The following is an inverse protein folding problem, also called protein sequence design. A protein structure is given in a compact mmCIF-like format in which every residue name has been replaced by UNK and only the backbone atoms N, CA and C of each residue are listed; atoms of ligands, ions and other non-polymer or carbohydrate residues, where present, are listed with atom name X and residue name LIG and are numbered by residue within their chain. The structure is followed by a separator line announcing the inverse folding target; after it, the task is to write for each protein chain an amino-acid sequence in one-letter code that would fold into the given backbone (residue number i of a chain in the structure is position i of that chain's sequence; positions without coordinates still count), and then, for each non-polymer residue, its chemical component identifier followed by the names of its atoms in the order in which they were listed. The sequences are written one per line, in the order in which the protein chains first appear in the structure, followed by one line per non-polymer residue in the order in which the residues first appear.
data_IF_161095869578
#
_entry.id   IF_161095869578
#
_cell.length_a   1.000
_cell.length_b   1.000
_cell.length_c   1.000
_cell.angle_alpha   90.00
_cell.angle_beta   90.00
_cell.angle_gamma   90.00
#
_symmetry.space_group_name_H-M   'P 1'
#
loop_
_entity.id
_entity.type
_entity.pdbx_description
1 polymer ?
#
# COMPACT_ATOMS: atom_id res chain seq x y z
N UNK A 1 -10.37 90.63 12.90
CA UNK A 1 -10.80 89.39 12.53
C UNK A 1 -10.17 88.73 11.20
N UNK A 2 -9.52 89.46 10.44
CA UNK A 2 -9.04 88.95 9.64
C UNK A 2 -7.51 88.00 9.72
N UNK A 3 -6.75 88.99 11.12
CA UNK A 3 -5.45 87.89 11.18
C UNK A 3 -5.57 86.82 12.20
N UNK A 4 -6.92 86.72 13.00
CA UNK A 4 -7.47 85.28 13.36
C UNK A 4 -7.50 83.82 12.62
N UNK A 5 -8.32 84.00 10.94
CA UNK A 5 -8.50 83.53 10.13
C UNK A 5 -7.67 82.66 9.31
N UNK A 6 -6.32 83.47 9.26
CA UNK A 6 -5.14 83.49 8.47
C UNK A 6 -4.63 81.91 9.66
N UNK A 7 -4.37 82.71 10.88
CA UNK A 7 -4.03 81.47 11.61
C UNK A 7 -4.79 80.27 11.83
N UNK A 8 -5.90 80.14 11.89
CA UNK A 8 -6.51 78.89 12.12
C UNK A 8 -6.69 78.22 10.58
N UNK A 9 -6.80 78.96 9.29
CA UNK A 9 -6.07 78.24 7.62
C UNK A 9 -4.88 77.58 8.32
N UNK A 10 -3.95 78.08 8.97
CA UNK A 10 -2.25 77.35 9.14
C UNK A 10 -2.34 76.46 9.79
N UNK A 11 -3.19 76.27 11.08
CA UNK A 11 -3.22 75.50 12.02
C UNK A 11 -4.14 74.43 11.21
N UNK A 12 -5.19 74.17 10.75
CA UNK A 12 -5.93 73.02 9.94
C UNK A 12 -5.18 72.75 9.03
N UNK A 13 -4.32 73.66 8.35
CA UNK A 13 -3.49 73.21 7.09
C UNK A 13 -2.43 72.04 7.58
N UNK A 14 -1.39 72.16 8.79
CA UNK A 14 -0.72 71.91 9.46
C UNK A 14 -1.16 70.28 10.10
N UNK A 15 -2.61 70.37 10.57
CA UNK A 15 -3.29 69.43 10.96
C UNK A 15 -3.48 68.06 9.89
N UNK A 16 -3.95 68.84 8.66
CA UNK A 16 -4.27 67.80 7.30
C UNK A 16 -2.78 67.26 6.65
N UNK A 17 -1.50 68.17 6.59
CA UNK A 17 -0.17 67.74 6.84
C UNK A 17 -0.07 66.22 7.34
N UNK A 18 0.06 67.04 8.64
CA UNK A 18 0.76 65.59 9.72
C UNK A 18 -0.49 63.94 9.92
N UNK A 19 -1.73 64.61 9.46
CA UNK A 19 -2.33 63.86 9.26
C UNK A 19 -2.40 62.75 8.13
N UNK A 20 -2.01 63.52 7.11
CA UNK A 20 -1.37 62.79 5.69
C UNK A 20 -0.28 62.26 6.11
N UNK A 21 1.22 62.80 6.38
CA UNK A 21 2.45 62.05 7.18
C UNK A 21 1.68 60.47 7.59
N UNK A 22 1.03 60.87 8.74
CA UNK A 22 0.56 59.55 9.40
C UNK A 22 0.21 58.40 8.73
N UNK A 23 -1.02 58.87 7.51
CA UNK A 23 -1.35 57.70 6.88
C UNK A 23 -0.20 57.01 6.22
N UNK A 24 0.59 58.10 5.19
CA UNK A 24 1.74 57.59 4.65
C UNK A 24 2.45 56.64 5.35
N UNK A 25 2.88 56.87 6.56
CA UNK A 25 4.03 56.56 7.36
C UNK A 25 3.31 55.00 7.75
N UNK A 26 1.58 54.90 7.87
CA UNK A 26 1.48 53.53 8.38
C UNK A 26 1.59 52.72 7.51
N UNK A 27 1.35 53.40 5.72
CA UNK A 27 1.37 52.34 4.97
C UNK A 27 2.75 51.81 4.47
N UNK A 28 3.74 52.10 4.80
CA UNK A 28 5.22 51.49 4.54
C UNK A 28 5.48 50.56 5.22
N UNK A 29 4.70 50.36 5.95
CA UNK A 29 5.00 49.14 6.83
C UNK A 29 4.20 47.52 5.94
N UNK A 30 4.90 46.42 5.85
CA UNK A 30 3.99 45.15 5.34
C UNK A 30 4.83 43.83 6.38
N UNK A 31 3.75 43.19 6.78
CA UNK A 31 3.96 42.29 7.83
C UNK A 31 3.60 41.33 6.91
N UNK A 32 4.48 40.06 6.78
CA UNK A 32 4.75 38.94 6.18
C UNK A 32 4.35 37.67 7.79
N UNK A 33 3.56 36.84 7.31
CA UNK A 33 2.84 36.00 8.01
C UNK A 33 3.69 35.05 8.08
N UNK A 34 4.02 33.91 9.34
CA UNK A 34 4.76 32.83 9.52
C UNK A 34 4.75 32.04 8.70
N UNK A 35 5.72 30.80 7.77
CA UNK A 35 5.64 30.72 6.75
C UNK A 35 5.09 30.75 5.74
N UNK A 36 4.82 32.23 5.30
CA UNK A 36 4.94 32.92 3.93
C UNK A 36 5.71 34.02 3.54
N UNK A 37 5.79 33.67 2.24
CA UNK A 37 6.60 34.47 1.51
C UNK A 37 6.64 35.44 0.68
N UNK A 38 7.09 37.09 1.01
CA UNK A 38 6.22 38.46 0.52
C UNK A 38 7.01 38.47 -1.11
N UNK A 39 6.46 38.46 -2.15
CA UNK A 39 6.59 38.99 -3.26
C UNK A 39 6.35 40.29 -3.85
N UNK A 40 7.58 41.02 -3.78
CA UNK A 40 7.51 42.41 -4.32
C UNK A 40 7.50 42.87 -5.35
N UNK A 41 6.45 43.52 -5.78
CA UNK A 41 6.07 44.05 -6.97
C UNK A 41 6.32 46.21 -6.93
N UNK A 42 7.30 46.29 -7.97
CA UNK A 42 7.35 47.87 -8.26
C UNK A 42 6.94 48.23 -9.06
N UNK A 43 5.72 49.37 -9.37
CA UNK A 43 4.76 49.80 -10.55
C UNK A 43 4.19 49.01 -10.83
N UNK A 44 4.16 47.20 -10.57
CA UNK A 44 3.40 46.18 -10.84
C UNK A 44 4.39 45.21 -12.16
N UNK A 45 5.78 45.53 -12.17
CA UNK A 45 6.74 44.30 -12.17
C UNK A 45 7.00 43.92 -11.11
N UNK A 46 7.03 42.12 -11.05
CA UNK A 46 7.99 41.60 -9.78
C UNK A 46 9.50 41.96 -9.79
N UNK A 47 9.50 41.88 -8.47
CA UNK A 47 11.37 41.77 -8.20
C UNK A 47 11.61 40.82 -7.84
N UNK A 48 13.32 40.20 -7.98
CA UNK A 48 13.73 38.80 -7.65
C UNK A 48 13.65 38.76 -6.28
N UNK A 49 13.85 39.84 -5.91
CA UNK A 49 14.22 39.88 -4.20
C UNK A 49 12.77 39.72 -3.61
N UNK A 50 12.61 38.63 -2.63
CA UNK A 50 11.67 38.24 -2.06
C UNK A 50 11.48 38.35 -0.44
N UNK A 51 10.77 38.97 0.36
CA UNK A 51 10.71 39.37 1.89
C UNK A 51 10.47 38.29 2.73
N UNK A 52 11.39 37.69 3.63
CA UNK A 52 11.10 36.58 4.74
C UNK A 52 9.63 36.97 5.61
N UNK A 53 9.47 36.11 6.27
CA UNK A 53 8.46 36.54 7.54
C UNK A 53 9.45 37.61 8.32
N UNK A 54 8.06 38.35 9.14
CA UNK A 54 8.15 39.61 9.65
C UNK A 54 7.66 40.55 8.99
N UNK A 55 8.44 42.03 9.51
CA UNK A 55 7.95 43.33 9.77
C UNK A 55 8.74 43.96 8.63
N UNK A 56 8.37 44.13 7.71
CA UNK A 56 9.13 44.62 6.19
C UNK A 56 8.56 46.61 6.37
N UNK A 57 9.85 46.75 5.45
CA UNK A 57 9.46 47.88 5.23
C UNK A 57 9.23 48.38 3.38
N UNK A 58 8.12 49.02 2.98
CA UNK A 58 7.59 48.95 1.87
C UNK A 58 7.60 50.13 1.27
N UNK A 59 7.71 50.90 0.05
CA UNK A 59 7.51 52.61 -0.66
C UNK A 59 6.30 52.45 -1.04
N UNK A 60 5.44 53.16 0.32
CA UNK A 60 3.27 52.75 -0.27
C UNK A 60 3.64 53.66 -1.76
N UNK A 61 2.60 53.36 -2.12
CA UNK A 61 1.83 53.76 -3.78
C UNK A 61 2.90 53.36 -4.82
N UNK A 62 4.19 52.67 -4.80
CA UNK A 62 5.13 52.42 -5.46
C UNK A 62 5.28 50.98 -5.76
N UNK A 63 5.19 50.30 -4.56
CA UNK A 63 5.83 49.04 -4.16
C UNK A 63 4.17 48.27 -3.29
N UNK A 64 4.04 47.36 -4.29
CA UNK A 64 2.87 45.85 -3.77
C UNK A 64 3.31 44.60 -2.80
N UNK A 65 3.24 44.10 -2.14
CA UNK A 65 3.38 42.96 -1.74
C UNK A 65 2.58 41.73 -1.43
N UNK A 66 3.07 40.59 -2.32
CA UNK A 66 2.19 39.52 -2.17
C UNK A 66 2.43 38.82 -1.70
N UNK A 67 1.79 38.00 -0.65
CA UNK A 67 2.16 36.82 0.48
C UNK A 67 1.93 35.44 -0.06
N UNK A 68 2.79 34.73 -0.64
CA UNK A 68 2.56 33.30 -0.98
C UNK A 68 2.70 32.23 0.21
N UNK A 69 2.15 31.40 0.25
CA UNK A 69 1.75 30.05 1.33
C UNK A 69 3.26 29.08 1.07
N UNK A 70 3.99 29.50 1.76
CA UNK A 70 5.27 28.65 2.05
C UNK A 70 5.61 27.43 2.50
N UNK A 71 3.80 27.22 3.45
CA UNK A 71 3.86 25.80 4.07
C UNK A 71 3.26 24.78 3.32
N UNK A 72 3.69 23.37 3.98
CA UNK A 72 2.96 22.27 3.00
C UNK A 72 1.64 21.97 2.63
N UNK A 73 1.61 22.39 1.58
CA UNK A 73 -0.24 22.13 1.16
C UNK A 73 -0.32 20.87 0.80
N UNK A 74 -1.47 20.17 0.81
CA UNK A 74 -2.31 18.90 -0.21
C UNK A 74 -2.86 19.33 -0.84
N UNK A 75 -2.29 18.20 -2.23
CA UNK A 75 -3.68 18.76 -3.20
C UNK A 75 -3.45 16.99 -3.37
N UNK A 76 -5.34 16.85 -3.79
CA UNK A 76 -6.05 15.36 -3.86
C UNK A 76 -6.37 15.61 -5.31
N UNK A 77 -6.08 14.96 -5.96
CA UNK A 77 -6.66 14.52 -7.80
C UNK A 77 -7.00 13.24 -8.02
N UNK A 78 -7.77 13.15 -9.11
CA UNK A 78 -8.15 11.71 -9.42
C UNK A 78 -8.19 11.62 -11.00
N UNK A 79 -8.12 10.50 -11.62
CA UNK A 79 -8.08 10.55 -12.88
C UNK A 79 -8.16 8.97 -13.47
N UNK A 80 -7.81 9.00 -14.83
CA UNK A 80 -7.72 7.70 -14.88
C UNK A 80 -6.71 7.40 -15.95
N UNK A 81 -5.65 6.27 -15.93
CA UNK A 81 -4.35 5.69 -16.64
C UNK A 81 -4.83 4.92 -17.25
N UNK A 82 -3.60 4.41 -18.56
CA UNK A 82 -3.63 2.86 -18.71
C UNK A 82 -2.15 2.01 -18.32
N UNK A 83 -2.91 1.14 -17.82
CA UNK A 83 -1.56 0.06 -17.23
C UNK A 83 -0.34 -0.33 -18.74
N UNK A 84 0.46 -0.59 -18.52
CA UNK A 84 1.07 -1.80 -20.18
C UNK A 84 0.05 -2.69 -20.61
N UNK A 85 -0.47 -3.33 -20.39
CA UNK A 85 -1.53 -4.35 -20.35
C UNK A 85 -2.76 -3.23 -21.31
N UNK A 86 -2.57 -2.43 -21.48
CA UNK A 86 -3.94 -1.51 -21.84
C UNK A 86 -5.17 -1.66 -20.66
N UNK A 87 -5.11 -1.99 -19.63
CA UNK A 87 -6.14 -1.90 -18.74
C UNK A 87 -5.94 -0.23 -18.43
N UNK A 88 -7.59 0.11 -18.34
CA UNK A 88 -7.90 1.20 -17.54
C UNK A 88 -8.15 1.50 -15.84
N UNK A 89 -7.03 2.06 -15.59
CA UNK A 89 -7.13 2.27 -14.03
C UNK A 89 -7.44 3.68 -13.56
N UNK A 90 -8.41 3.83 -12.83
CA UNK A 90 -9.02 4.50 -12.35
C UNK A 90 -8.28 4.97 -10.48
N UNK A 91 -7.75 6.09 -10.67
CA UNK A 91 -6.58 6.31 -9.11
C UNK A 91 -7.63 7.75 -8.80
N UNK A 92 -7.11 7.75 -7.38
CA UNK A 92 -7.01 8.88 -6.57
C UNK A 92 -5.87 8.92 -5.87
N UNK A 93 -4.91 10.13 -5.92
CA UNK A 93 -4.07 10.35 -5.28
C UNK A 93 -3.56 11.20 -4.49
N UNK A 94 -3.04 11.74 -3.42
CA UNK A 94 -2.74 12.61 -2.49
C UNK A 94 -1.59 13.79 -2.48
N UNK A 95 -0.97 14.36 -2.66
CA UNK A 95 0.51 15.16 -2.74
C UNK A 95 0.33 16.30 -1.90
N UNK A 96 1.86 16.28 -1.01
CA UNK A 96 2.17 16.96 0.06
C UNK A 96 3.20 17.85 -0.59
N UNK A 97 3.21 19.02 -0.70
CA UNK A 97 4.24 19.58 -1.71
C UNK A 97 4.58 21.35 -1.29
N UNK A 98 5.64 21.97 -1.00
CA UNK A 98 5.41 23.24 -0.70
C UNK A 98 6.36 24.08 -1.57
N UNK A 99 6.52 25.23 -1.69
CA UNK A 99 6.60 26.03 -2.69
C UNK A 99 8.14 26.20 -1.74
N UNK A 100 9.08 26.60 -2.72
CA UNK A 100 10.75 26.95 -2.40
C UNK A 100 10.37 28.44 -2.05
N UNK A 101 11.13 29.15 -0.90
CA UNK A 101 11.26 30.60 -0.82
C UNK A 101 11.56 31.50 -1.76
N UNK A 102 13.10 30.69 -2.32
CA UNK A 102 13.31 31.42 -2.97
C UNK A 102 12.84 31.46 -4.66
N UNK A 103 11.84 30.90 -4.75
CA UNK A 103 11.71 30.64 -6.10
C UNK A 103 10.29 31.16 -6.33
N UNK A 104 10.07 31.81 -4.95
CA UNK A 104 8.22 32.19 -4.86
C UNK A 104 8.07 33.52 -5.63
N UNK A 105 9.36 34.28 -6.34
CA UNK A 105 8.93 35.51 -7.02
C UNK A 105 8.94 34.88 -8.47
N UNK A 106 10.14 34.07 -8.95
CA UNK A 106 9.66 33.52 -10.26
C UNK A 106 8.52 32.66 -10.53
N UNK A 107 7.78 31.48 -9.49
CA UNK A 107 6.85 30.99 -9.59
C UNK A 107 5.51 32.00 -9.64
N UNK A 108 5.25 33.29 -8.98
CA UNK A 108 4.43 34.41 -8.92
C UNK A 108 4.27 34.55 -10.55
N UNK A 109 5.58 34.95 -11.27
CA UNK A 109 5.41 35.83 -11.95
C UNK A 109 5.01 35.17 -13.57
N UNK A 110 5.78 33.96 -13.07
CA UNK A 110 4.82 32.94 -14.61
C UNK A 110 4.26 32.59 -14.60
N UNK A 111 3.46 32.21 -12.80
CA UNK A 111 2.36 31.23 -13.04
C UNK A 111 0.90 32.09 -12.27
N UNK A 112 1.45 32.71 -11.38
CA UNK A 112 0.56 33.88 -10.69
C UNK A 112 -0.17 32.67 -9.14
N UNK A 113 -0.66 33.14 -8.38
CA UNK A 113 -1.18 32.21 -7.12
C UNK A 113 -1.79 30.93 -7.50
N UNK A 114 -2.20 30.62 -8.30
CA UNK A 114 -3.10 29.75 -8.66
C UNK A 114 -2.22 28.64 -9.65
N UNK A 115 -0.95 28.16 -9.15
CA UNK A 115 -0.15 27.31 -9.63
C UNK A 115 -0.51 25.98 -8.80
N UNK A 116 -1.42 25.57 -8.20
CA UNK A 116 -1.96 23.92 -7.96
C UNK A 116 -2.76 23.85 -8.82
N UNK A 117 -3.60 24.57 -9.94
CA UNK A 117 -4.39 23.54 -10.77
C UNK A 117 -3.34 24.09 -12.11
N UNK A 118 -2.76 24.79 -12.53
CA UNK A 118 -1.90 25.24 -13.28
C UNK A 118 -0.88 24.42 -13.92
N UNK A 119 0.19 23.82 -12.74
CA UNK A 119 1.18 23.62 -12.99
C UNK A 119 0.61 21.77 -11.93
N UNK A 120 0.43 21.94 -10.67
CA UNK A 120 0.61 20.59 -10.03
C UNK A 120 -0.70 19.72 -10.52
N UNK A 121 -1.91 19.89 -10.77
CA UNK A 121 -2.45 19.03 -10.91
C UNK A 121 -2.25 18.38 -11.82
N UNK A 122 -1.67 18.71 -13.63
CA UNK A 122 -1.16 18.26 -14.96
C UNK A 122 -0.35 17.51 -14.92
N UNK A 123 0.41 17.78 -13.63
CA UNK A 123 2.10 17.27 -13.67
C UNK A 123 1.60 15.91 -12.66
N UNK A 124 0.94 16.09 -12.06
CA UNK A 124 0.31 14.92 -11.34
C UNK A 124 -0.38 13.82 -12.03
N UNK A 125 -1.41 14.24 -12.89
CA UNK A 125 -1.94 13.46 -13.65
C UNK A 125 -0.59 12.70 -15.02
N UNK A 126 0.10 13.92 -15.64
CA UNK A 126 1.30 13.56 -16.49
C UNK A 126 2.22 12.12 -15.96
N UNK A 127 2.48 12.35 -14.23
CA UNK A 127 3.64 11.95 -14.21
C UNK A 127 3.21 10.53 -13.85
N UNK A 128 1.49 10.24 -13.45
CA UNK A 128 0.71 8.93 -12.88
C UNK A 128 0.71 7.92 -14.35
N UNK A 129 0.09 8.39 -15.58
CA UNK A 129 0.19 8.34 -17.40
C UNK A 129 1.36 8.02 -17.54
N UNK A 130 2.64 8.51 -17.33
CA UNK A 130 3.76 8.26 -17.55
C UNK A 130 4.41 6.69 -16.94
N UNK A 131 4.26 6.64 -15.75
CA UNK A 131 4.95 5.68 -14.70
C UNK A 131 3.87 4.51 -15.43
N UNK A 132 2.49 4.72 -14.82
CA UNK A 132 1.05 3.81 -14.92
C UNK A 132 1.54 2.77 -16.48
N UNK A 133 1.70 3.35 -17.68
CA UNK A 133 2.13 2.48 -18.64
C UNK A 133 3.54 1.72 -18.62
N UNK A 134 4.08 1.45 -17.74
CA UNK A 134 5.69 1.17 -17.55
C UNK A 134 5.20 0.15 -16.49
N UNK A 135 4.30 -0.22 -16.10
CA UNK A 135 4.06 -1.73 -15.29
C UNK A 135 2.46 -2.20 -15.94
N UNK A 136 2.03 -3.25 -15.63
CA UNK A 136 0.70 -4.26 -15.96
C UNK A 136 0.07 -3.47 -14.66
N UNK A 137 -1.17 -4.20 -14.75
CA UNK A 137 -2.37 -3.95 -13.72
C UNK A 137 -2.25 -4.50 -12.60
N UNK A 138 -1.43 -6.16 -12.61
CA UNK A 138 -1.19 -6.72 -11.76
C UNK A 138 -0.28 -6.24 -11.10
N UNK A 139 0.95 -5.30 -11.35
CA UNK A 139 2.04 -5.17 -11.34
C UNK A 139 1.77 -3.71 -10.25
N UNK A 140 0.89 -3.09 -10.78
CA UNK A 140 0.07 -1.97 -10.12
C UNK A 140 -0.40 -2.06 -8.86
N UNK A 141 -0.82 -2.86 -8.39
CA UNK A 141 -1.17 -3.97 -7.17
C UNK A 141 -0.48 -4.11 -6.03
N UNK A 142 0.52 -5.30 -7.09
CA UNK A 142 1.65 -6.04 -5.66
C UNK A 142 2.74 -4.88 -5.54
N UNK A 143 3.24 -4.33 -6.65
CA UNK A 143 4.65 -3.35 -6.71
C UNK A 143 3.98 -1.75 -6.25
N UNK A 144 2.71 -1.55 -5.31
CA UNK A 144 2.45 -0.57 -5.50
C UNK A 144 3.40 0.78 -4.49
N UNK A 145 4.24 0.35 -3.56
CA UNK A 145 5.26 1.44 -2.96
C UNK A 145 6.16 1.74 -4.12
N UNK A 146 6.89 0.84 -4.78
CA UNK A 146 7.75 1.35 -6.28
C UNK A 146 6.76 2.11 -6.92
N UNK A 147 5.57 1.62 -7.28
CA UNK A 147 5.07 2.33 -8.31
C UNK A 147 4.85 4.28 -7.93
N UNK A 148 4.34 3.96 -6.47
CA UNK A 148 4.48 5.13 -5.71
C UNK A 148 5.64 6.61 -5.51
N UNK A 149 6.87 5.71 -5.73
CA UNK A 149 8.32 5.88 -5.65
C UNK A 149 8.66 6.46 -7.06
N UNK A 150 8.62 5.69 -8.09
CA UNK A 150 8.77 6.35 -9.24
C UNK A 150 7.74 7.39 -9.26
N UNK A 151 6.59 7.58 -8.99
CA UNK A 151 5.82 8.63 -9.98
C UNK A 151 6.30 9.94 -8.83
N UNK A 152 6.95 9.52 -7.75
CA UNK A 152 6.75 10.90 -6.61
C UNK A 152 8.36 11.50 -7.86
N UNK A 153 9.31 10.86 -8.16
CA UNK A 153 10.09 11.10 -8.86
C UNK A 153 10.13 11.41 -10.04
N UNK A 154 9.54 11.05 -10.82
CA UNK A 154 8.83 12.04 -11.75
C UNK A 154 8.02 13.31 -11.99
N UNK A 155 7.06 13.00 -11.04
CA UNK A 155 6.66 14.72 -10.53
C UNK A 155 7.13 15.14 -10.10
N UNK A 156 8.54 15.23 -9.43
CA UNK A 156 9.25 16.11 -8.37
C UNK A 156 10.64 16.55 -10.02
N UNK A 157 10.60 15.62 -10.37
CA UNK A 157 11.56 16.44 -11.54
C UNK A 157 10.99 17.53 -12.17
N UNK A 158 9.57 17.13 -12.46
CA UNK A 158 8.41 18.15 -13.20
C UNK A 158 8.62 19.56 -12.80
N UNK A 159 7.75 19.35 -11.50
CA UNK A 159 7.81 20.29 -10.42
C UNK A 159 8.80 21.53 -10.05
N UNK A 160 9.80 20.43 -10.03
CA UNK A 160 11.10 21.02 -9.33
C UNK A 160 11.69 22.28 -9.89
N UNK A 161 11.38 22.15 -11.21
CA UNK A 161 11.90 23.43 -11.95
C UNK A 161 11.10 24.61 -11.83
N UNK A 162 10.44 24.47 -11.22
CA UNK A 162 9.30 25.54 -10.63
C UNK A 162 9.60 25.87 -8.88
N UNK A 163 10.55 25.59 -8.55
CA UNK A 163 11.31 25.28 -7.30
C UNK A 163 9.85 25.03 -6.42
N UNK A 164 8.73 24.30 -6.70
CA UNK A 164 8.06 23.26 -6.24
C UNK A 164 9.11 21.80 -5.31
N UNK A 165 8.78 21.69 -4.52
CA UNK A 165 9.40 20.57 -3.54
C UNK A 165 7.84 19.56 -3.34
N UNK A 166 8.08 18.25 -3.80
CA UNK A 166 7.00 17.39 -3.31
C UNK A 166 7.91 16.35 -2.24
N UNK A 167 7.36 16.95 -1.22
CA UNK A 167 7.50 15.81 0.77
C UNK A 167 7.05 14.68 0.35
N UNK A 168 5.66 14.69 0.10
CA UNK A 168 4.82 13.12 0.20
C UNK A 168 4.23 12.55 -1.03
N UNK A 169 4.04 11.66 -1.61
CA UNK A 169 3.02 11.22 -2.46
C UNK A 169 2.57 10.12 -1.95
N UNK A 170 1.44 10.09 -1.99
CA UNK A 170 0.49 9.08 -1.48
C UNK A 170 -0.89 8.60 -2.71
N UNK A 171 -0.57 7.19 -2.89
CA UNK A 171 -2.03 6.20 -3.46
C UNK A 171 -3.09 6.37 -2.69
N UNK A 172 -3.97 7.19 -2.72
CA UNK A 172 -5.27 6.72 -1.67
C UNK A 172 -5.58 5.76 -2.13
N UNK A 173 -6.59 5.52 -3.36
CA UNK A 173 -6.91 4.27 -4.20
C UNK A 173 -6.72 4.27 -5.96
N UNK A 174 -6.72 2.72 -6.14
CA UNK A 174 -6.47 2.10 -7.61
C UNK A 174 -7.23 1.69 -7.94
N UNK A 175 -8.43 1.52 -8.92
CA UNK A 175 -9.66 0.88 -8.68
C UNK A 175 -9.60 0.52 -10.49
N UNK A 176 -9.88 -0.96 -10.77
CA UNK A 176 -9.46 -1.12 -11.83
C UNK A 176 -11.07 -1.59 -12.52
N UNK A 177 -11.32 -1.57 -13.91
CA UNK A 177 -12.39 -2.43 -14.23
C UNK A 177 -13.05 -3.42 -13.52
N UNK A 178 -14.44 -3.80 -13.79
CA UNK A 178 -14.87 -5.10 -12.95
C UNK A 178 -14.77 -6.14 -13.60
N UNK A 179 -14.82 -6.25 -14.89
CA UNK A 179 -14.38 -7.35 -15.72
C UNK A 179 -12.74 -7.72 -15.66
N UNK A 180 -11.92 -7.17 -15.20
CA UNK A 180 -10.48 -7.35 -15.22
C UNK A 180 -10.64 -8.04 -13.42
N UNK A 181 -10.74 -7.47 -12.61
CA UNK A 181 -11.22 -7.56 -11.20
C UNK A 181 -11.79 -9.32 -11.76
N UNK A 182 -12.87 -9.72 -12.14
CA UNK A 182 -13.02 -10.99 -12.15
C UNK A 182 -12.71 -12.15 -12.90
N UNK A 183 -11.48 -11.24 -13.78
CA UNK A 183 -10.54 -12.60 -14.71
C UNK A 183 -9.77 -12.50 -13.81
N UNK A 184 -9.09 -12.24 -12.94
CA UNK A 184 -7.94 -11.78 -11.77
C UNK A 184 -8.72 -12.61 -10.84
N UNK A 185 -9.97 -12.69 -10.46
CA UNK A 185 -9.83 -13.42 -9.14
C UNK A 185 -10.49 -15.18 -9.89
N UNK A 186 -10.93 -14.92 -11.02
CA UNK A 186 -10.43 -16.22 -11.69
C UNK A 186 -9.99 -17.20 -11.85
N UNK A 187 -8.54 -16.35 -12.38
CA UNK A 187 -7.34 -16.71 -12.18
C UNK A 187 -6.72 -17.02 -11.09
N UNK A 188 -6.76 -16.33 -10.24
CA UNK A 188 -6.50 -16.75 -9.01
C UNK A 188 -6.95 -18.19 -8.59
N UNK A 189 -8.26 -18.01 -8.73
CA UNK A 189 -9.60 -19.57 -8.28
C UNK A 189 -8.45 -20.71 -9.13
N UNK A 190 -8.07 -20.85 -10.68
CA UNK A 190 -7.69 -21.71 -11.64
C UNK A 190 -6.23 -21.92 -10.79
N UNK A 191 -5.75 -21.07 -10.47
CA UNK A 191 -4.40 -21.25 -10.19
C UNK A 191 -4.07 -22.17 -8.43
N UNK A 192 -4.71 -21.93 -7.56
CA UNK A 192 -5.11 -22.57 -6.36
C UNK A 192 -5.60 -23.81 -6.52
N UNK A 193 -6.74 -24.13 -7.44
CA UNK A 193 -7.23 -25.77 -7.64
C UNK A 193 -6.15 -26.40 -8.45
N UNK A 194 -5.22 -26.13 -9.12
CA UNK A 194 -4.19 -26.51 -9.63
C UNK A 194 -3.29 -26.80 -8.82
N UNK A 195 -2.54 -25.85 -7.69
CA UNK A 195 -2.14 -26.31 -6.50
C UNK A 195 -2.43 -27.13 -5.74
N UNK A 196 -3.96 -27.08 -5.47
CA UNK A 196 -4.82 -28.31 -4.96
C UNK A 196 -4.35 -29.38 -4.99
N UNK A 197 -4.34 -29.49 -6.69
CA UNK A 197 -4.54 -30.63 -7.29
C UNK A 197 -3.10 -31.26 -7.61
N UNK A 198 -2.45 -30.68 -7.35
CA UNK A 198 -1.40 -31.21 -7.50
C UNK A 198 -0.75 -31.57 -6.08
N UNK A 199 -0.89 -30.56 -4.84
CA UNK A 199 -0.64 -31.54 -3.68
C UNK A 199 -1.36 -32.28 -3.48
N UNK A 200 -2.90 -32.43 -4.09
CA UNK A 200 -3.26 -33.74 -3.60
C UNK A 200 -3.09 -35.30 -4.39
N UNK A 201 -1.97 -35.09 -5.74
CA UNK A 201 -1.54 -36.22 -6.10
C UNK A 201 -0.43 -36.97 -5.95
N UNK A 202 0.60 -35.55 -4.73
CA UNK A 202 1.42 -35.90 -4.10
C UNK A 202 1.53 -36.40 -3.01
N UNK A 203 0.32 -36.15 -2.24
CA UNK A 203 -0.57 -37.22 -0.78
C UNK A 203 -0.72 -38.70 -1.41
N UNK A 204 -1.74 -38.76 -2.62
CA UNK A 204 -2.08 -39.85 -2.96
C UNK A 204 -0.74 -40.80 -3.28
N UNK A 205 0.11 -40.08 -3.70
CA UNK A 205 1.51 -40.96 -4.34
C UNK A 205 2.21 -41.56 -2.74
N UNK A 206 2.16 -40.41 -1.81
CA UNK A 206 2.53 -40.92 -0.66
C UNK A 206 2.13 -41.98 0.37
N UNK A 207 0.64 -41.67 0.38
CA UNK A 207 -0.43 -42.68 0.77
C UNK A 207 0.05 -44.36 0.41
N UNK A 208 -0.30 -43.97 -1.00
CA UNK A 208 -0.29 -45.34 -2.02
C UNK A 208 1.15 -46.06 -1.41
N UNK A 209 2.48 -45.20 -1.38
CA UNK A 209 3.69 -46.00 -0.56
C UNK A 209 3.85 -46.22 0.52
N UNK A 210 3.18 -45.47 0.94
CA UNK A 210 2.88 -46.06 2.61
C UNK A 210 2.55 -47.51 2.63
N UNK A 211 0.89 -47.88 2.05
CA UNK A 211 0.33 -48.82 1.87
C UNK A 211 1.23 -49.88 1.21
N UNK A 212 1.67 -49.61 0.40
CA UNK A 212 3.17 -51.06 -0.20
C UNK A 212 3.99 -50.83 0.94
N UNK A 213 4.44 -50.12 1.16
CA UNK A 213 5.72 -50.49 2.41
C UNK A 213 5.10 -51.43 4.05
N UNK A 214 3.76 -50.82 4.14
CA UNK A 214 3.44 -51.58 5.03
C UNK A 214 2.67 -53.06 5.08
N UNK A 215 1.99 -53.36 3.32
CA UNK A 215 1.75 -54.67 2.93
C UNK A 215 3.34 -55.48 2.73
N UNK A 216 4.22 -54.50 2.27
CA UNK A 216 6.03 -55.41 2.34
C UNK A 216 6.47 -55.94 3.66
N UNK A 217 6.19 -55.07 4.71
CA UNK A 217 6.50 -55.19 5.76
C UNK A 217 5.61 -56.24 6.81
N UNK A 218 4.39 -55.92 6.87
CA UNK A 218 3.25 -57.15 7.19
C UNK A 218 3.58 -58.71 6.32
N UNK A 219 3.82 -58.35 4.83
CA UNK A 219 4.33 -60.07 4.31
C UNK A 219 5.28 -60.78 4.72
N UNK A 220 6.77 -59.56 5.07
CA UNK A 220 7.93 -60.09 5.48
C UNK A 220 7.45 -60.26 7.08
N UNK A 221 7.16 -60.09 7.65
CA UNK A 221 6.84 -60.19 9.25
C UNK A 221 6.31 -61.88 9.46
N UNK A 222 5.04 -62.23 8.53
CA UNK A 222 4.26 -63.39 8.31
C UNK A 222 5.82 -64.37 7.92
N UNK A 223 6.57 -64.16 6.83
CA UNK A 223 7.41 -65.12 6.58
C UNK A 223 8.31 -65.37 8.08
N UNK A 224 8.38 -64.36 8.11
CA UNK A 224 10.11 -64.38 9.82
C UNK A 224 8.97 -65.74 10.04
N UNK A 225 7.43 -65.10 10.92
CA UNK A 225 6.88 -66.41 11.93
C UNK A 225 6.72 -67.06 11.32
N UNK A 226 6.41 -67.68 9.65
CA UNK A 226 6.70 -69.14 9.47
C UNK A 226 7.72 -69.55 9.67
N UNK A 227 9.10 -68.82 9.13
CA UNK A 227 10.15 -69.52 9.42
C UNK A 227 10.62 -70.08 11.22
N UNK A 228 10.17 -69.37 12.24
CA UNK A 228 10.22 -69.28 13.02
C UNK A 228 9.02 -70.55 13.77
N UNK A 229 8.02 -70.61 13.06
CA UNK A 229 7.36 -71.47 13.58
C UNK A 229 7.64 -73.06 12.78
N UNK A 230 8.69 -73.02 11.65
CA UNK A 230 8.82 -74.20 10.93
C UNK A 230 10.21 -74.53 11.94
N UNK A 231 10.84 -73.75 13.24
CA UNK A 231 11.87 -74.18 13.89
C UNK A 231 11.64 -74.89 15.20
N UNK A 232 10.47 -74.73 15.46
CA UNK A 232 9.61 -75.08 16.52
C UNK A 232 8.16 -74.98 16.42
N UNK A 233 7.80 -76.85 16.40
CA UNK A 233 6.43 -76.84 16.48
C UNK A 233 5.49 -76.07 17.83
N UNK A 234 6.06 -76.57 18.54
CA UNK A 234 5.48 -76.63 19.71
C UNK A 234 4.86 -75.11 20.58
N UNK A 235 5.29 -74.40 19.50
CA UNK A 235 5.37 -72.81 19.95
C UNK A 235 3.57 -72.52 19.40
N UNK A 236 3.41 -73.12 18.11
CA UNK A 236 2.09 -72.82 18.08
C UNK A 236 1.03 -73.46 19.15
N UNK A 237 1.18 -74.48 19.48
CA UNK A 237 0.42 -74.76 20.71
C UNK A 237 0.19 -74.15 21.86
N UNK A 238 1.34 -73.68 22.09
CA UNK A 238 1.59 -72.83 23.48
C UNK A 238 0.89 -71.24 23.21
N UNK A 239 1.16 -70.80 22.16
CA UNK A 239 0.27 -69.69 21.71
C UNK A 239 -1.14 -69.86 21.60
N UNK A 240 -1.55 -71.42 20.94
CA UNK A 240 -2.90 -71.22 21.07
C UNK A 240 -3.47 -71.40 23.04
N UNK A 241 -3.46 -71.64 23.43
CA UNK A 241 -3.25 -72.20 24.97
C UNK A 241 -3.35 -70.92 25.77
N UNK A 242 -1.88 -70.15 25.02
CA UNK A 242 -2.10 -68.56 26.14
C UNK A 242 -2.82 -67.36 25.21
N UNK A 243 -3.58 -67.18 24.59
CA UNK A 243 -4.78 -66.82 24.15
C UNK A 243 -5.74 -67.31 23.85
N UNK A 244 -6.35 -68.30 24.34
CA UNK A 244 -7.62 -68.74 24.88
C UNK A 244 -7.86 -68.34 25.97
N UNK A 245 -9.19 -67.65 26.18
CA UNK A 245 -9.98 -67.04 26.81
C UNK A 245 -10.61 -68.21 27.66
N UNK A 246 -10.56 -69.18 27.56
CA UNK A 246 -11.86 -70.67 28.12
C UNK A 246 -12.88 -70.48 27.59
N UNK A 247 -13.38 -70.28 27.24
CA UNK A 247 -15.03 -69.78 26.67
C UNK A 247 -15.04 -70.72 25.35
N UNK A 248 -15.87 -71.97 24.95
CA UNK A 248 -16.09 -72.09 23.36
C UNK A 248 -16.81 -71.68 22.72
N UNK A 249 -16.42 -71.74 21.46
CA UNK A 249 -17.45 -70.77 20.84
C UNK A 249 -18.69 -71.11 20.80
N UNK A 250 -19.64 -69.83 20.94
CA UNK A 250 -21.24 -70.15 21.10
C UNK A 250 -22.53 -70.17 19.62
N UNK A 251 -21.61 -70.66 18.82
CA UNK A 251 -21.76 -70.86 17.39
C UNK A 251 -21.08 -72.26 16.42
N UNK A 252 -21.77 -73.07 16.93
CA UNK A 252 -22.11 -74.70 16.08
C UNK A 252 -22.56 -74.29 14.59
N UNK A 253 -21.66 -74.33 13.53
CA UNK A 253 -22.06 -73.91 12.15
C UNK A 253 -21.30 -75.60 12.03
N UNK A 254 -21.92 -76.45 10.83
CA UNK A 254 -21.96 -78.04 10.53
C UNK A 254 -20.61 -77.91 9.52
N UNK A 255 -19.88 -77.36 9.57
CA UNK A 255 -18.77 -77.76 9.72
C UNK A 255 -17.46 -77.94 10.31
N UNK A 256 -16.35 -79.65 10.37
CA UNK A 256 -15.91 -79.95 11.04
C UNK A 256 -14.73 -78.99 11.87
N UNK A 257 -14.70 -79.17 13.10
CA UNK A 257 -14.17 -78.43 14.28
C UNK A 257 -12.78 -78.67 14.21
N UNK A 258 -12.17 -77.45 14.37
CA UNK A 258 -11.05 -77.87 14.08
C UNK A 258 -10.13 -78.35 15.51
N UNK A 259 -11.19 -78.63 16.47
CA UNK A 259 -10.77 -79.27 17.73
C UNK A 259 -11.76 -80.84 17.86
N UNK A 260 -10.66 -81.78 17.46
CA UNK A 260 -11.36 -82.98 17.96
C UNK A 260 -11.77 -83.22 19.22
N UNK A 261 -13.03 -82.93 19.79
CA UNK A 261 -13.62 -83.26 21.45
C UNK A 261 -13.45 -84.60 21.66
N UNK A 262 -13.10 -85.52 21.28
CA UNK A 262 -13.16 -87.05 21.25
C UNK A 262 -11.86 -87.17 22.06
N UNK A 263 -10.19 -86.43 21.50
CA UNK A 263 -8.98 -86.39 21.66
C UNK A 263 -8.48 -85.84 23.05
N UNK A 264 -9.52 -84.82 23.61
CA UNK A 264 -9.70 -84.07 24.60
C UNK A 264 -10.23 -85.33 26.14
N UNK A 265 -11.09 -86.38 25.36
CA UNK A 265 -11.94 -86.87 26.73
C UNK A 265 -10.81 -88.33 27.08
N UNK A 266 -10.00 -88.35 26.13
CA UNK A 266 -8.96 -89.67 26.59
C UNK A 266 -7.81 -88.90 27.23
N UNK A 267 -7.63 -87.87 27.09
CA UNK A 267 -6.09 -87.41 28.01
C UNK A 267 -6.62 -86.48 29.85
N UNK A 268 -8.26 -86.92 29.63
CA UNK A 268 -8.53 -86.55 31.31
C UNK A 268 -9.00 -87.71 32.11
N UNK A 269 -8.83 -88.92 31.36
CA UNK A 269 -9.48 -90.22 31.98
C UNK A 269 -7.94 -91.30 32.42
N UNK A 270 -6.79 -91.28 32.19
CA UNK A 270 -5.04 -91.26 33.04
C UNK A 270 -4.79 -90.60 34.02
#
# INVERSE_FOLDING_TARGET
MKMERKKIIRIALAVVAVLLVALLAMNCFVVIEAGHTGVVMTFGAVEDTVLSEGLHFKAPFVQNVVQMNNRTQKTETQGTASSKDLQIVSYVVAVNYHVNDSSSASLYQNVGMDYGSVIIVPAIQESIKAVAAQFTAEELITKRQTVGDQIKVALSDKIGTYGITVEIFNIVNFDFSEEFNNAVEAKQTAQQNALKAEQDLARIEVEAKQQITQAEAEAQSIKLIQEALAKSPDYVEYIKWSKWNGELPSVMGDSSLLIDMDSLKQEVAE
#
